data_IF_101308251737
#
_entry.id   IF_101308251737
#
_cell.length_a   1.000
_cell.length_b   1.000
_cell.length_c   1.000
_cell.angle_alpha   90.00
_cell.angle_beta   90.00
_cell.angle_gamma   90.00
#
_symmetry.space_group_name_H-M   'P 1'
#
loop_
_entity.id
_entity.type
_entity.pdbx_description
1 polymer ?
#
# COMPACT_ATOMS: atom_id res chain seq x y z
N UNK A 1 39.45 38.88 37.56
CA UNK A 1 40.78 37.83 36.83
C UNK A 1 41.93 37.56 37.80
N UNK A 2 42.26 38.49 38.49
CA UNK A 2 43.69 38.32 39.43
C UNK A 2 43.26 37.20 40.55
N UNK A 3 42.61 37.28 41.43
CA UNK A 3 42.27 36.38 42.45
C UNK A 3 42.20 34.78 41.90
N UNK A 4 41.05 34.49 41.26
CA UNK A 4 41.13 33.44 40.99
C UNK A 4 42.51 32.71 40.39
N UNK A 5 43.53 33.19 39.49
CA UNK A 5 44.63 32.79 39.01
C UNK A 5 45.49 32.38 39.91
N UNK A 6 45.73 33.28 41.24
CA UNK A 6 46.55 33.37 42.40
C UNK A 6 45.72 32.17 43.07
N UNK A 7 44.42 32.01 43.46
CA UNK A 7 44.10 30.56 43.60
C UNK A 7 44.40 29.32 43.14
N UNK A 8 44.33 29.28 41.79
CA UNK A 8 44.35 28.47 40.69
C UNK A 8 45.88 28.15 41.50
N UNK A 9 47.02 28.65 40.70
CA UNK A 9 48.46 28.66 40.98
C UNK A 9 48.91 27.94 42.82
N UNK A 10 48.00 28.79 43.79
CA UNK A 10 48.68 28.27 44.70
C UNK A 10 47.83 26.22 45.17
N UNK A 11 46.68 26.04 44.32
CA UNK A 11 46.39 24.99 44.42
C UNK A 11 46.94 23.87 43.68
N UNK A 12 47.78 24.80 42.70
CA UNK A 12 48.81 23.59 41.79
C UNK A 12 49.89 23.20 42.48
N UNK A 13 50.26 24.24 43.14
CA UNK A 13 51.99 23.79 43.81
C UNK A 13 51.79 22.39 44.88
N UNK A 14 50.79 22.43 45.16
CA UNK A 14 50.28 20.95 46.17
C UNK A 14 51.03 19.75 45.07
N UNK A 15 50.16 19.90 44.17
CA UNK A 15 50.53 18.25 43.44
C UNK A 15 51.20 18.00 42.11
N UNK A 16 52.45 18.91 42.18
CA UNK A 16 53.48 18.78 41.33
C UNK A 16 52.55 19.29 39.57
N UNK A 17 51.83 19.76 39.54
CA UNK A 17 51.59 19.89 38.18
C UNK A 17 51.57 21.48 37.32
N UNK A 18 52.60 21.82 36.62
CA UNK A 18 53.29 23.09 35.90
C UNK A 18 51.50 23.88 35.59
N UNK A 19 51.86 25.18 35.60
CA UNK A 19 50.96 25.99 34.83
C UNK A 19 50.70 25.44 33.22
N UNK A 20 52.12 24.84 32.82
CA UNK A 20 52.01 24.43 31.35
C UNK A 20 51.06 23.29 30.55
N UNK A 21 51.44 22.38 31.50
CA UNK A 21 50.36 21.28 31.88
C UNK A 21 48.91 21.27 31.64
N UNK A 22 48.56 22.40 33.06
CA UNK A 22 46.90 22.70 33.28
C UNK A 22 46.32 23.57 31.53
N UNK A 23 47.47 24.57 30.98
CA UNK A 23 47.03 25.06 29.79
C UNK A 23 46.95 24.05 28.72
N UNK A 24 47.74 22.98 28.50
CA UNK A 24 47.83 22.09 27.72
C UNK A 24 46.18 21.55 27.67
N UNK A 25 45.89 20.81 29.10
CA UNK A 25 44.95 20.30 29.27
C UNK A 25 44.09 21.35 28.87
N UNK A 26 43.44 22.30 29.57
CA UNK A 26 42.47 23.47 29.02
C UNK A 26 42.16 23.41 27.39
N UNK A 27 43.51 23.56 26.72
CA UNK A 27 43.14 23.86 25.46
C UNK A 27 42.91 22.43 24.64
N UNK A 28 43.45 21.43 25.23
CA UNK A 28 42.99 20.28 24.66
C UNK A 28 41.43 19.82 24.81
N UNK A 29 41.11 20.26 26.09
CA UNK A 29 39.42 19.83 26.28
C UNK A 29 38.72 21.06 25.87
N UNK A 30 39.47 21.85 25.73
CA UNK A 30 38.76 23.29 24.80
C UNK A 30 38.35 22.80 23.14
N UNK A 31 39.25 22.30 22.61
CA UNK A 31 39.47 21.43 21.14
C UNK A 31 38.21 20.58 20.99
N UNK A 32 38.33 19.60 21.88
CA UNK A 32 37.30 18.61 22.34
C UNK A 32 35.81 19.11 22.15
N UNK A 33 35.65 19.91 23.05
CA UNK A 33 34.33 20.83 23.42
C UNK A 33 33.90 21.47 22.27
N UNK A 34 34.78 22.44 21.71
CA UNK A 34 35.03 22.78 19.90
C UNK A 34 34.23 21.97 18.91
N UNK A 35 35.13 20.46 19.08
CA UNK A 35 34.53 19.59 17.90
C UNK A 35 33.40 19.32 17.99
N UNK A 36 33.26 18.34 19.31
CA UNK A 36 32.01 17.71 19.64
C UNK A 36 31.00 18.89 19.06
N UNK A 37 30.97 20.29 19.76
CA UNK A 37 29.44 20.93 18.98
C UNK A 37 29.14 21.54 17.59
N UNK A 38 30.79 21.33 16.91
CA UNK A 38 30.72 21.62 15.64
C UNK A 38 30.22 19.97 15.16
N UNK A 39 30.07 18.77 15.81
CA UNK A 39 29.77 17.99 15.44
C UNK A 39 28.32 17.56 15.32
N UNK A 40 27.94 17.89 16.53
CA UNK A 40 26.40 18.27 16.69
C UNK A 40 25.85 19.28 15.89
N UNK A 41 26.29 20.32 15.58
CA UNK A 41 25.60 21.37 14.94
C UNK A 41 25.62 20.41 13.39
N UNK A 42 26.61 19.97 12.70
CA UNK A 42 26.70 19.21 11.81
C UNK A 42 25.92 18.27 11.26
N UNK A 43 25.51 17.65 12.54
CA UNK A 43 24.32 16.70 12.37
C UNK A 43 23.12 17.15 12.25
N UNK A 44 22.81 17.70 13.42
CA UNK A 44 21.40 18.54 12.86
C UNK A 44 20.89 19.21 12.07
N UNK A 45 22.04 20.15 11.35
CA UNK A 45 21.63 20.44 10.02
C UNK A 45 21.69 19.58 8.82
N UNK A 46 22.46 18.45 8.39
CA UNK A 46 22.16 17.49 7.65
C UNK A 46 20.98 16.52 7.73
N UNK A 47 20.08 16.47 8.94
CA UNK A 47 18.76 15.77 9.30
C UNK A 47 18.05 16.10 8.21
N UNK A 48 16.92 15.25 7.79
CA UNK A 48 15.94 16.20 6.61
C UNK A 48 14.67 16.34 7.36
N UNK A 49 14.97 16.13 8.89
CA UNK A 49 13.79 16.43 9.36
C UNK A 49 13.96 18.15 10.35
N UNK A 50 13.04 18.81 10.17
CA UNK A 50 12.94 19.90 11.31
C UNK A 50 13.16 19.57 12.74
N UNK A 51 13.79 20.45 13.43
CA UNK A 51 14.53 19.89 14.76
C UNK A 51 14.02 21.19 15.48
N UNK A 52 13.63 20.94 16.68
CA UNK A 52 13.53 22.07 17.52
C UNK A 52 13.68 21.64 18.89
N UNK A 53 14.53 22.62 19.93
CA UNK A 53 15.01 22.15 21.38
C UNK A 53 14.56 22.86 22.39
N UNK A 54 13.68 23.01 23.53
CA UNK A 54 13.34 23.79 24.10
C UNK A 54 13.93 23.38 25.52
N UNK A 55 14.45 24.31 26.52
CA UNK A 55 14.53 24.17 27.85
C UNK A 55 13.10 23.82 28.82
N UNK A 56 13.47 23.71 29.69
CA UNK A 56 12.22 23.26 31.34
C UNK A 56 11.50 24.46 31.17
N UNK A 57 12.13 25.35 30.78
CA UNK A 57 11.05 26.99 31.19
C UNK A 57 10.25 26.85 29.44
N UNK A 58 10.42 26.30 28.82
CA UNK A 58 9.71 25.92 27.40
C UNK A 58 10.38 26.95 26.65
N UNK A 59 11.45 27.81 26.28
CA UNK A 59 12.26 28.81 25.31
C UNK A 59 13.10 28.04 24.67
N UNK A 60 13.04 28.38 23.56
CA UNK A 60 13.93 27.59 22.58
C UNK A 60 15.58 27.89 22.99
N UNK A 61 16.14 26.85 22.61
CA UNK A 61 17.74 26.69 23.02
C UNK A 61 18.10 26.41 21.76
N UNK A 62 17.39 25.43 21.20
CA UNK A 62 18.97 24.97 19.23
C UNK A 62 17.03 24.57 18.53
N UNK A 63 17.78 24.81 17.01
CA UNK A 63 17.02 24.24 16.22
C UNK A 63 17.66 24.12 14.83
N UNK A 64 17.55 23.35 13.91
CA UNK A 64 18.07 23.30 12.78
C UNK A 64 17.15 24.11 11.70
N UNK A 65 18.35 24.24 10.74
CA UNK A 65 17.34 25.10 9.54
C UNK A 65 16.19 24.53 8.46
N UNK A 66 16.61 22.92 8.76
CA UNK A 66 15.15 22.59 8.05
C UNK A 66 13.75 22.95 9.10
N UNK A 67 14.17 23.37 10.64
CA UNK A 67 12.84 23.66 11.12
C UNK A 67 12.27 25.05 10.65
N UNK A 68 13.16 25.79 10.24
CA UNK A 68 12.76 27.79 9.76
C UNK A 68 12.15 27.19 8.61
N UNK A 69 12.68 26.24 7.18
CA UNK A 69 11.91 26.24 6.42
C UNK A 69 10.68 25.46 6.21
N UNK A 70 10.43 24.82 7.25
CA UNK A 70 9.15 23.94 7.38
C UNK A 70 8.01 24.61 7.20
N UNK A 71 8.21 25.34 8.23
CA UNK A 71 7.36 26.57 8.87
C UNK A 71 7.25 28.18 8.57
N UNK A 72 7.92 28.49 8.05
CA UNK A 72 8.62 29.67 7.02
C UNK A 72 7.87 30.63 7.80
N UNK A 73 9.29 30.62 8.94
CA UNK A 73 8.99 31.78 10.19
C UNK A 73 9.52 32.98 9.64
N UNK A 74 9.36 33.85 9.74
CA UNK A 74 10.04 35.35 9.50
C UNK A 74 11.71 35.31 9.76
N UNK A 75 12.71 35.86 9.14
CA UNK A 75 14.17 36.19 10.38
C UNK A 75 14.19 36.53 11.07
N UNK A 76 14.32 36.25 12.09
CA UNK A 76 15.03 36.48 13.50
C UNK A 76 13.53 36.21 14.40
N UNK A 77 12.38 35.80 14.02
CA UNK A 77 11.44 35.39 14.38
C UNK A 77 12.29 34.26 15.82
N UNK A 78 12.33 33.14 15.07
CA UNK A 78 13.25 32.34 16.09
C UNK A 78 14.28 32.63 16.38
N UNK A 79 14.47 32.81 17.63
CA UNK A 79 15.83 33.17 18.58
C UNK A 79 15.87 32.54 20.30
N UNK A 80 17.43 32.36 20.87
CA UNK A 80 17.42 31.31 21.75
C UNK A 80 16.70 32.52 22.80
N UNK A 81 15.64 31.41 23.78
CA UNK A 81 15.38 32.14 24.55
C UNK A 81 13.87 32.27 24.28
N UNK A 82 13.64 32.45 22.99
CA UNK A 82 12.24 32.59 22.36
C UNK A 82 11.12 31.80 23.06
N UNK A 83 10.12 32.17 23.72
CA UNK A 83 8.84 31.39 24.32
C UNK A 83 8.08 30.52 23.27
N UNK A 84 8.05 29.09 23.40
CA UNK A 84 7.51 28.46 22.56
C UNK A 84 6.00 28.89 21.88
N UNK A 85 5.63 29.28 23.15
CA UNK A 85 3.89 29.58 23.06
C UNK A 85 3.98 30.63 21.69
N UNK A 86 4.95 31.17 21.82
CA UNK A 86 4.95 32.62 20.80
C UNK A 86 4.94 31.99 19.26
N UNK A 87 5.30 30.70 19.25
CA UNK A 87 5.85 30.32 17.80
C UNK A 87 4.35 29.27 17.80
N UNK A 88 3.72 29.07 18.94
CA UNK A 88 2.59 28.05 18.62
C UNK A 88 1.79 29.75 18.18
N UNK A 89 1.31 30.27 18.76
CA UNK A 89 0.71 31.55 18.67
C UNK A 89 0.22 31.80 17.40
N UNK A 90 1.76 31.99 16.76
CA UNK A 90 1.95 32.72 15.35
C UNK A 90 1.16 32.03 14.89
N UNK A 91 1.75 30.00 14.74
CA UNK A 91 0.98 29.33 13.90
C UNK A 91 -0.61 29.09 13.62
N UNK A 92 -0.72 29.42 14.97
CA UNK A 92 -2.32 29.45 15.78
C UNK A 92 -3.08 30.64 14.92
N UNK A 93 -2.96 31.85 14.88
CA UNK A 93 -2.87 33.18 14.38
C UNK A 93 -2.91 32.61 12.37
N UNK A 94 -2.39 31.96 12.15
CA UNK A 94 -2.58 31.95 10.74
C UNK A 94 -3.49 30.65 10.40
N UNK A 95 -4.10 30.17 11.39
CA UNK A 95 -5.12 29.09 11.10
C UNK A 95 -4.43 27.57 10.68
N UNK A 96 -3.66 27.42 11.48
CA UNK A 96 -2.31 25.83 11.38
C UNK A 96 -3.87 24.76 12.37
N UNK A 97 -4.09 25.22 13.10
CA UNK A 97 -5.58 25.29 14.31
C UNK A 97 -6.68 24.75 13.59
N UNK A 98 -6.82 25.08 12.94
CA UNK A 98 -8.29 25.73 12.68
C UNK A 98 -8.87 26.56 13.39
N UNK A 99 -9.99 26.41 13.54
CA UNK A 99 -11.16 27.30 14.24
C UNK A 99 -10.91 27.13 16.22
N UNK A 100 -9.69 26.40 16.53
CA UNK A 100 -9.58 26.26 18.03
C UNK A 100 -9.16 27.55 18.71
N UNK A 101 -9.11 27.92 19.56
CA UNK A 101 -8.64 29.00 20.72
C UNK A 101 -6.97 28.52 20.75
N UNK A 102 -6.44 29.65 20.29
CA UNK A 102 -4.82 29.69 20.25
C UNK A 102 -4.60 29.35 21.60
N UNK A 103 -5.06 29.77 22.95
CA UNK A 103 -4.72 29.87 24.55
C UNK A 103 -4.51 27.96 24.42
N UNK A 104 -5.70 27.31 24.44
CA UNK A 104 -6.13 25.68 24.39
C UNK A 104 -4.81 25.41 24.47
N UNK A 105 -4.46 25.55 22.76
CA UNK A 105 -3.74 24.39 22.06
C UNK A 105 -1.97 24.87 22.94
N UNK A 106 -1.67 26.18 23.14
CA UNK A 106 -0.29 26.91 23.93
C UNK A 106 -0.62 26.24 25.06
N UNK A 107 -1.63 25.98 25.95
CA UNK A 107 -1.61 25.40 27.26
C UNK A 107 -1.52 23.58 27.09
N UNK A 108 -2.10 22.87 26.41
CA UNK A 108 -1.82 21.56 26.45
C UNK A 108 -0.59 21.27 25.37
N UNK A 109 0.04 22.01 24.48
CA UNK A 109 1.60 21.77 24.29
C UNK A 109 2.68 21.83 25.21
N UNK A 110 2.31 22.63 26.20
CA UNK A 110 2.84 23.25 27.64
C UNK A 110 2.98 22.66 28.50
N UNK A 111 2.02 21.99 28.55
CA UNK A 111 1.39 20.54 29.72
C UNK A 111 2.55 19.39 29.46
N UNK A 112 2.41 19.00 27.99
CA UNK A 112 3.06 17.83 27.68
C UNK A 112 4.59 18.22 27.85
N UNK A 113 5.49 19.09 27.31
CA UNK A 113 6.68 19.63 27.99
C UNK A 113 6.99 19.55 29.18
N UNK A 114 6.47 20.50 29.99
CA UNK A 114 6.52 19.97 31.40
C UNK A 114 6.51 18.54 32.00
N UNK A 115 5.05 18.10 31.54
CA UNK A 115 5.37 16.47 32.01
C UNK A 115 6.39 15.53 31.28
N UNK A 116 7.19 16.19 30.35
CA UNK A 116 8.05 15.15 29.92
C UNK A 116 7.45 14.40 29.09
N UNK A 117 5.87 14.10 28.76
CA UNK A 117 5.69 12.96 28.02
C UNK A 117 5.69 13.28 26.58
N UNK A 118 6.06 11.92 25.97
CA UNK A 118 6.28 11.78 24.69
C UNK A 118 4.68 11.99 23.88
N UNK A 119 4.61 12.75 22.35
CA UNK A 119 3.61 12.42 21.60
C UNK A 119 4.18 12.19 19.94
N UNK A 120 3.06 12.11 19.45
CA UNK A 120 3.13 12.01 17.97
C UNK A 120 1.56 12.14 17.13
N UNK A 121 1.55 13.49 16.63
CA UNK A 121 0.78 14.31 15.94
C UNK A 121 1.25 14.39 14.54
N UNK A 122 0.00 13.76 13.42
CA UNK A 122 0.59 14.45 11.98
C UNK A 122 -0.88 15.75 12.22
N UNK A 123 -0.19 16.23 11.18
CA UNK A 123 -0.94 17.36 10.69
C UNK A 123 -0.74 18.19 9.65
N UNK A 124 -2.11 18.35 8.51
CA UNK A 124 -1.79 19.00 7.68
C UNK A 124 -1.68 20.87 7.83
N UNK A 125 -1.09 21.25 6.83
CA UNK A 125 -0.13 22.22 7.09
C UNK A 125 -1.56 23.34 6.04
N UNK A 126 -1.30 24.73 5.96
CA UNK A 126 -1.50 25.40 5.01
C UNK A 126 -1.21 25.55 3.71
N UNK A 127 0.09 25.03 3.73
CA UNK A 127 0.80 24.97 2.55
C UNK A 127 0.66 23.61 1.91
N UNK A 128 -0.50 23.23 2.33
CA UNK A 128 -1.12 21.57 1.62
C UNK A 128 0.11 19.68 1.92
N UNK A 129 0.71 20.53 2.99
CA UNK A 129 1.96 19.79 3.72
C UNK A 129 1.38 19.51 4.80
N UNK A 130 1.70 17.85 4.79
CA UNK A 130 1.25 16.53 6.05
C UNK A 130 2.55 16.80 7.03
N UNK A 131 2.39 17.35 7.76
CA UNK A 131 3.93 17.39 8.81
C UNK A 131 3.48 15.84 10.14
N UNK A 132 4.52 15.33 10.65
CA UNK A 132 4.37 14.25 11.98
C UNK A 132 5.50 15.06 12.62
N UNK A 133 4.48 14.72 13.57
CA UNK A 133 5.57 15.91 14.79
C UNK A 133 5.86 14.41 16.10
N UNK A 134 7.15 14.56 16.07
CA UNK A 134 7.37 13.99 17.38
C UNK A 134 7.98 14.60 18.51
N UNK A 135 7.42 15.12 19.58
CA UNK A 135 7.68 15.39 21.09
C UNK A 135 8.49 14.51 22.15
N UNK A 136 9.01 14.77 22.41
CA UNK A 136 10.14 14.05 23.71
C UNK A 136 10.81 14.84 25.30
N UNK A 137 10.28 14.05 25.69
CA UNK A 137 11.18 14.92 26.94
C UNK A 137 12.83 14.77 27.26
N UNK A 138 13.91 15.32 27.31
CA UNK A 138 15.09 15.11 27.94
C UNK A 138 15.35 14.89 29.43
N UNK A 139 16.40 14.17 29.70
CA UNK A 139 16.51 13.41 30.85
C UNK A 139 16.86 14.86 32.03
N UNK A 140 17.68 16.07 31.37
CA UNK A 140 17.70 17.39 32.33
C UNK A 140 16.91 17.85 31.97
N UNK A 141 15.91 17.54 31.80
CA UNK A 141 14.44 18.27 31.48
C UNK A 141 14.76 18.99 30.44
N UNK A 142 13.52 19.92 30.02
CA UNK A 142 13.99 20.33 28.18
C UNK A 142 13.10 19.50 27.33
N UNK A 143 12.83 19.84 26.13
CA UNK A 143 11.91 18.94 25.02
C UNK A 143 12.50 19.32 24.12
N UNK A 144 12.70 17.91 23.23
CA UNK A 144 12.68 17.89 21.90
C UNK A 144 11.83 17.56 21.13
N UNK A 145 11.60 18.47 19.57
CA UNK A 145 10.29 17.96 19.11
C UNK A 145 11.10 18.03 17.58
N UNK A 146 10.91 16.72 16.79
CA UNK A 146 11.28 16.58 15.71
C UNK A 146 10.10 16.78 14.95
N UNK A 147 10.26 16.98 13.43
CA UNK A 147 8.95 17.63 12.31
C UNK A 147 9.59 16.82 11.05
N UNK A 148 9.01 15.39 10.37
CA UNK A 148 8.70 15.00 9.36
C UNK A 148 7.72 15.22 8.46
N UNK A 149 8.27 15.59 7.31
CA UNK A 149 7.44 15.59 5.99
C UNK A 149 7.09 14.35 5.51
N UNK A 150 5.82 14.24 5.90
CA UNK A 150 5.09 12.91 5.39
C UNK A 150 4.36 12.86 4.26
N UNK A 151 4.15 14.17 3.95
CA UNK A 151 3.41 14.63 2.15
C UNK A 151 3.04 13.06 1.08
N UNK A 152 4.61 13.33 0.89
CA UNK A 152 4.47 12.06 -0.38
C UNK A 152 4.15 11.18 0.28
N UNK A 153 4.58 10.42 1.26
CA UNK A 153 3.94 8.95 1.85
C UNK A 153 2.50 9.27 1.71
N UNK A 154 1.82 10.42 2.42
CA UNK A 154 0.22 10.48 2.78
C UNK A 154 -0.28 10.13 1.52
N UNK A 155 0.35 10.91 0.10
CA UNK A 155 -0.21 10.90 -1.05
C UNK A 155 0.04 9.34 -1.57
N UNK A 156 1.10 8.98 -1.51
CA UNK A 156 1.32 7.50 -1.87
C UNK A 156 0.25 5.87 -1.22
N UNK A 157 0.46 6.57 0.13
CA UNK A 157 -1.10 5.92 0.71
C UNK A 157 -2.32 5.57 0.57
N UNK A 158 -2.49 7.44 0.00
CA UNK A 158 -4.09 7.77 -0.87
C UNK A 158 -3.84 6.78 -1.91
N UNK A 159 -2.89 7.26 -2.79
CA UNK A 159 -3.40 6.36 -4.30
C UNK A 159 -3.12 4.81 -4.53
N UNK A 160 -2.74 4.17 -3.31
CA UNK A 160 -2.29 3.00 -3.40
C UNK A 160 -4.09 2.19 -2.60
N UNK A 161 -4.74 2.99 -1.60
CA UNK A 161 -5.77 2.70 -1.33
C UNK A 161 -6.90 2.94 -2.46
N UNK A 162 -6.94 3.90 -3.38
CA UNK A 162 -7.78 4.38 -4.21
C UNK A 162 -7.62 3.05 -5.39
N UNK A 163 -6.75 2.74 -6.14
CA UNK A 163 -5.77 1.51 -6.67
C UNK A 163 -6.78 0.50 -6.56
N UNK A 164 -6.38 0.52 -4.99
CA UNK A 164 -6.78 -1.17 -3.94
C UNK A 164 -8.34 -1.21 -4.80
N UNK A 165 -8.98 0.01 -4.07
CA UNK A 165 -10.88 -0.07 -3.97
C UNK A 165 -10.82 -0.18 -5.94
N UNK A 166 -10.31 0.51 -6.84
CA UNK A 166 -10.90 0.13 -8.33
C UNK A 166 -10.12 -1.51 -8.35
N UNK A 167 -9.76 -1.57 -8.21
CA UNK A 167 -9.09 -3.30 -8.35
C UNK A 167 -10.25 -3.75 -8.08
N UNK A 168 -10.82 -4.09 -6.74
CA UNK A 168 -11.64 -4.91 -5.86
C UNK A 168 -12.94 -5.11 -6.91
N UNK A 169 -13.41 -3.59 -7.41
CA UNK A 169 -14.77 -3.43 -8.43
C UNK A 169 -14.35 -4.32 -9.30
N UNK A 170 -12.99 -3.93 -10.35
CA UNK A 170 -12.82 -4.94 -11.20
C UNK A 170 -12.86 -6.24 -10.95
N UNK A 171 -12.58 -6.62 -10.05
CA UNK A 171 -12.47 -8.41 -9.67
C UNK A 171 -13.94 -8.72 -9.63
N UNK A 172 -14.89 -8.12 -9.02
CA UNK A 172 -16.37 -8.30 -8.88
C UNK A 172 -16.82 -8.40 -9.98
N UNK A 173 -16.62 -7.40 -11.04
CA UNK A 173 -17.18 -7.57 -12.19
C UNK A 173 -16.84 -8.62 -13.14
N UNK A 174 -15.40 -8.51 -13.07
CA UNK A 174 -14.97 -9.72 -13.47
C UNK A 174 -15.76 -10.95 -13.54
N UNK A 175 -15.87 -11.42 -11.85
CA UNK A 175 -16.48 -12.77 -11.53
C UNK A 175 -17.54 -12.55 -12.29
N UNK A 176 -18.67 -11.81 -11.76
CA UNK A 176 -19.78 -11.53 -12.54
C UNK A 176 -20.01 -12.14 -13.70
N UNK A 177 -19.43 -11.68 -14.44
CA UNK A 177 -19.19 -11.62 -16.61
C UNK A 177 -18.81 -13.26 -16.51
N UNK A 178 -17.81 -13.62 -15.32
CA UNK A 178 -17.52 -15.24 -16.23
C UNK A 178 -18.66 -16.45 -15.62
N UNK A 179 -18.99 -15.96 -14.54
CA UNK A 179 -19.98 -16.55 -14.12
C UNK A 179 -21.73 -16.99 -14.96
N UNK A 180 -21.84 -15.47 -15.19
CA UNK A 180 -22.48 -15.66 -16.56
C UNK A 180 -22.48 -16.19 -17.21
N UNK A 181 -21.18 -15.84 -18.23
CA UNK A 181 -20.48 -16.79 -19.39
C UNK A 181 -20.84 -18.43 -19.41
N UNK A 182 -20.02 -18.98 -17.83
CA UNK A 182 -20.15 -19.94 -17.81
C UNK A 182 -21.59 -20.72 -17.47
N UNK A 183 -22.43 -19.90 -17.22
CA UNK A 183 -24.00 -20.36 -16.81
C UNK A 183 -24.41 -20.97 -18.61
N UNK A 184 -24.13 -19.75 -19.59
CA UNK A 184 -24.71 -19.69 -20.78
C UNK A 184 -24.17 -20.86 -21.24
N UNK A 185 -22.91 -21.49 -21.44
CA UNK A 185 -22.00 -22.02 -22.04
C UNK A 185 -22.57 -23.38 -21.87
N UNK A 186 -23.04 -23.90 -20.03
CA UNK A 186 -23.63 -24.89 -19.74
C UNK A 186 -24.94 -25.38 -19.80
N UNK A 187 -25.62 -24.38 -20.48
CA UNK A 187 -26.99 -24.43 -21.47
C UNK A 187 -26.64 -24.56 -22.58
N UNK A 188 -26.01 -24.12 -23.40
CA UNK A 188 -25.96 -24.10 -24.91
C UNK A 188 -25.42 -25.64 -25.05
N UNK A 189 -24.13 -26.20 -24.24
CA UNK A 189 -23.89 -27.70 -24.15
C UNK A 189 -24.58 -28.61 -23.68
N UNK A 190 -25.68 -28.49 -23.10
CA UNK A 190 -26.95 -29.58 -22.30
C UNK A 190 -28.07 -29.31 -23.69
N UNK A 191 -28.07 -28.17 -24.32
CA UNK A 191 -28.85 -28.44 -25.39
C UNK A 191 -28.64 -28.89 -26.50
N UNK A 192 -26.81 -28.68 -26.92
CA UNK A 192 -26.38 -29.72 -27.99
C UNK A 192 -26.17 -30.99 -27.70
N UNK A 193 -26.20 -31.51 -26.61
CA UNK A 193 -26.00 -32.73 -25.78
C UNK A 193 -27.79 -33.64 -26.17
N UNK A 194 -28.87 -32.90 -25.56
CA UNK A 194 -30.13 -33.46 -25.83
C UNK A 194 -30.68 -33.28 -27.35
N UNK A 195 -30.04 -32.46 -28.53
CA UNK A 195 -30.17 -32.72 -29.65
C UNK A 195 -29.64 -33.57 -30.33
N UNK A 196 -28.25 -33.83 -30.02
CA UNK A 196 -27.29 -34.88 -30.61
C UNK A 196 -27.91 -36.43 -30.53
N UNK A 197 -28.62 -36.40 -28.67
CA UNK A 197 -29.30 -37.56 -28.57
C UNK A 197 -29.91 -38.13 -29.08
N UNK A 198 -31.35 -36.81 -29.62
CA UNK A 198 -32.44 -37.37 -29.94
C UNK A 198 -32.21 -37.36 -31.79
N UNK A 199 -31.28 -36.73 -32.12
CA UNK A 199 -30.86 -37.15 -33.78
C UNK A 199 -30.62 -38.60 -33.44
N UNK A 200 -29.99 -39.09 -32.79
CA UNK A 200 -29.08 -40.60 -32.84
C UNK A 200 -30.24 -40.98 -32.57
N UNK A 201 -30.62 -41.18 -31.57
CA UNK A 201 -32.44 -41.85 -31.40
C UNK A 201 -33.52 -42.10 -32.48
N UNK A 202 -33.80 -41.18 -33.64
CA UNK A 202 -34.44 -40.65 -35.01
C UNK A 202 -33.53 -41.62 -35.54
N UNK A 203 -32.31 -41.60 -35.60
CA UNK A 203 -31.24 -42.33 -36.99
C UNK A 203 -31.91 -43.77 -36.66
N UNK A 204 -32.01 -44.38 -35.25
CA UNK A 204 -31.64 -45.70 -35.10
C UNK A 204 -32.69 -46.09 -35.13
N UNK A 205 -34.05 -45.23 -34.56
CA UNK A 205 -35.79 -45.62 -35.39
C UNK A 205 -35.88 -45.67 -36.38
N UNK A 206 -35.35 -45.09 -37.91
CA UNK A 206 -35.82 -44.76 -38.76
C UNK A 206 -34.72 -45.91 -39.64
N UNK A 207 -33.63 -46.45 -39.10
CA UNK A 207 -33.28 -47.25 -39.61
C UNK A 207 -33.72 -48.99 -39.68
N UNK A 208 -34.41 -48.75 -38.04
CA UNK A 208 -34.88 -50.78 -37.63
C UNK A 208 -36.39 -50.03 -38.81
N UNK A 209 -37.33 -48.85 -38.73
CA UNK A 209 -38.18 -49.27 -39.56
C UNK A 209 -38.01 -49.44 -40.62
N UNK A 210 -37.15 -49.04 -41.74
CA UNK A 210 -36.69 -49.21 -42.93
C UNK A 210 -36.00 -50.61 -43.41
N UNK A 211 -35.21 -50.92 -42.34
CA UNK A 211 -34.64 -52.52 -42.51
C UNK A 211 -35.57 -53.52 -42.27
N UNK A 212 -36.70 -53.52 -41.24
CA UNK A 212 -38.02 -54.29 -41.09
C UNK A 212 -38.17 -54.46 -42.55
N UNK A 213 -39.39 -54.07 -43.29
CA UNK A 213 -39.70 -53.93 -44.52
C UNK A 213 -38.84 -55.05 -45.51
N UNK A 214 -37.34 -54.48 -45.73
CA UNK A 214 -36.40 -54.66 -47.01
C UNK A 214 -36.50 -55.85 -46.09
N UNK A 215 -36.19 -56.19 -45.22
CA UNK A 215 -36.09 -57.76 -44.37
C UNK A 215 -37.63 -58.54 -45.28
N UNK A 216 -38.58 -58.23 -44.53
CA UNK A 216 -39.63 -59.20 -44.72
C UNK A 216 -39.73 -59.36 -46.54
N UNK A 217 -39.27 -58.31 -47.29
CA UNK A 217 -39.42 -58.53 -48.91
C UNK A 217 -38.14 -59.60 -49.62
N UNK A 218 -36.92 -59.75 -48.60
CA UNK A 218 -36.02 -60.31 -49.13
C UNK A 218 -36.87 -61.68 -49.05
N UNK A 219 -37.17 -62.05 -47.54
CA UNK A 219 -38.09 -63.33 -47.39
C UNK A 219 -38.65 -63.77 -48.18
N UNK A 220 -39.73 -62.74 -49.01
CA UNK A 220 -40.08 -63.12 -50.06
C UNK A 220 -40.05 -63.53 -51.29
N UNK A 221 -39.12 -62.92 -51.98
CA UNK A 221 -38.51 -62.77 -52.87
C UNK A 221 -37.63 -64.29 -52.53
N UNK A 222 -36.65 -64.67 -51.55
CA UNK A 222 -36.12 -66.31 -51.33
C UNK A 222 -37.16 -66.97 -51.63
N UNK A 223 -38.14 -66.84 -51.30
CA UNK A 223 -39.70 -67.59 -50.94
C UNK A 223 -40.11 -68.14 -52.36
N UNK A 224 -40.31 -67.11 -53.28
CA UNK A 224 -40.39 -67.10 -54.53
C UNK A 224 -39.45 -67.78 -55.91
N UNK A 225 -38.11 -67.67 -55.40
CA UNK A 225 -36.93 -68.70 -55.96
C UNK A 225 -36.87 -70.18 -55.27
N UNK A 226 -37.41 -70.31 -54.39
CA UNK A 226 -37.57 -71.96 -53.71
C UNK A 226 -38.51 -72.72 -54.50
N UNK A 227 -39.85 -72.23 -55.05
CA UNK A 227 -41.30 -72.11 -54.91
C UNK A 227 -41.73 -72.55 -56.26
N UNK A 228 -40.62 -71.53 -57.19
CA UNK A 228 -41.19 -71.58 -58.65
C UNK A 228 -39.88 -72.36 -59.12
N UNK A 229 -40.34 -72.87 -60.66
CA UNK A 229 -38.92 -73.34 -61.91
C UNK A 229 -39.13 -72.27 -62.80
N UNK A 230 -39.98 -71.10 -62.90
CA UNK A 230 -40.43 -70.06 -64.24
C UNK A 230 -39.22 -69.30 -63.76
N UNK A 231 -38.75 -68.97 -65.13
CA UNK A 231 -37.51 -68.57 -65.38
C UNK A 231 -37.28 -66.57 -65.34
N UNK A 232 -38.93 -66.16 -65.52
CA UNK A 232 -38.93 -65.15 -65.32
C UNK A 232 -39.45 -64.86 -63.86
N UNK A 233 -39.76 -65.33 -63.06
CA UNK A 233 -40.01 -65.35 -61.74
C UNK A 233 -39.32 -65.22 -61.13
N UNK A 234 -37.92 -66.22 -61.20
CA UNK A 234 -36.17 -66.72 -60.74
C UNK A 234 -35.82 -64.96 -60.92
N UNK A 235 -35.65 -64.53 -62.13
CA UNK A 235 -35.41 -63.30 -62.86
C UNK A 235 -36.00 -62.17 -61.79
N UNK A 236 -37.33 -62.07 -62.09
CA UNK A 236 -37.81 -60.99 -60.74
C UNK A 236 -37.50 -60.74 -58.92
N UNK A 237 -37.08 -62.45 -59.10
CA UNK A 237 -36.54 -62.60 -57.33
C UNK A 237 -35.00 -61.60 -57.32
N UNK A 238 -34.59 -62.57 -58.16
CA UNK A 238 -33.18 -62.25 -57.84
C UNK A 238 -32.41 -60.54 -58.10
N UNK A 239 -33.23 -59.89 -59.20
CA UNK A 239 -33.42 -58.16 -59.10
C UNK A 239 -33.58 -57.93 -58.09
N UNK A 240 -34.82 -58.36 -57.30
CA UNK A 240 -35.42 -57.90 -56.04
C UNK A 240 -34.33 -57.64 -54.57
N UNK A 241 -33.52 -59.35 -54.83
CA UNK A 241 -32.81 -59.32 -54.02
C UNK A 241 -31.70 -58.69 -54.28
N UNK A 242 -30.92 -58.16 -54.84
CA UNK A 242 -29.86 -57.36 -55.56
C UNK A 242 -30.08 -55.90 -55.57
N UNK A 243 -31.37 -55.46 -55.52
CA UNK A 243 -31.70 -54.05 -55.34
C UNK A 243 -31.88 -53.50 -53.96
N UNK A 244 -32.32 -55.18 -52.89
CA UNK A 244 -31.87 -54.73 -51.52
C UNK A 244 -31.05 -54.94 -50.53
N UNK A 245 -30.04 -55.83 -51.20
CA UNK A 245 -28.52 -55.43 -51.03
C UNK A 245 -28.04 -54.03 -50.88
N UNK A 246 -28.01 -53.68 -52.09
CA UNK A 246 -27.53 -52.40 -52.54
C UNK A 246 -28.45 -50.95 -51.69
N UNK A 247 -29.58 -51.44 -50.86
CA UNK A 247 -29.82 -50.46 -50.04
C UNK A 247 -29.96 -50.81 -48.59
N UNK A 248 -28.97 -51.81 -48.00
CA UNK A 248 -28.47 -52.19 -47.05
C UNK A 248 -27.20 -51.57 -46.57
N UNK A 249 -26.37 -51.77 -47.93
CA UNK A 249 -24.65 -50.91 -47.70
C UNK A 249 -24.85 -49.52 -47.90
N UNK A 250 -25.85 -48.97 -48.33
CA UNK A 250 -25.72 -47.43 -47.75
C UNK A 250 -26.33 -47.00 -46.57
#
# INVERSE_FOLDING_TARGET
>A
ASSARLMLTHALRGRGITAEEVAELLDETSQELRFSRQLLQATMENVSQGIAVADPEARIVAWNRRYLEMFDYPEGMVYVGRPVADLIRWNAERGVFGDTDPEEQIAKRLAHMRAGTSYVIQREWLNGRVYEMHGQGMPDGGYVTTFTDITDFKRTEQALLEAKQTLEQRVEERTRELQLALEAQRDAKRLAEETNATKTRFVAAASHDLLQPLNAARLFASALEEQSDDPAVLEIAGRIDSSMRAAEDV
#
